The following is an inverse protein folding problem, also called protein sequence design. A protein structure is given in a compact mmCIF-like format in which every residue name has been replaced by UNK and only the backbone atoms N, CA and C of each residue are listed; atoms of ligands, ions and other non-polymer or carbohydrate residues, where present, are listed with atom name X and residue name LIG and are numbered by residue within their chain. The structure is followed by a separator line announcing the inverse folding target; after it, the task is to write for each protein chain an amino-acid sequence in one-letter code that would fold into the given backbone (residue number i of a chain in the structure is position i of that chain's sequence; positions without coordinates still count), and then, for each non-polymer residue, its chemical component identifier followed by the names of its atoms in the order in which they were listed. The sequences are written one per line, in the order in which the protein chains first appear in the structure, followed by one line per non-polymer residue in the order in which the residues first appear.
data_IF_699042514944
#
_entry.id   IF_699042514944
#
_cell.length_a   1.000
_cell.length_b   1.000
_cell.length_c   1.000
_cell.angle_alpha   90.00
_cell.angle_beta   90.00
_cell.angle_gamma   90.00
#
_symmetry.space_group_name_H-M   'P 1'
#
loop_
_entity.id
_entity.type
_entity.pdbx_description
1 polymer ?
#
# COMPACT_ATOMS: atom_id res chain seq x y z
N UNK A 1 -9.31 -21.18 19.67
CA UNK A 1 -8.08 -22.07 19.17
C UNK A 1 -7.86 -21.26 18.14
N UNK A 2 -6.27 -20.70 17.85
CA UNK A 2 -6.13 -20.05 16.53
C UNK A 2 -6.08 -20.83 15.24
N UNK A 3 -7.32 -20.51 14.46
CA UNK A 3 -7.60 -21.48 13.12
C UNK A 3 -6.17 -21.34 12.16
N UNK A 4 -5.76 -22.41 12.33
CA UNK A 4 -4.59 -22.67 11.24
C UNK A 4 -5.08 -22.54 10.02
N UNK A 5 -4.86 -21.26 9.41
CA UNK A 5 -4.56 -20.44 8.01
C UNK A 5 -3.72 -21.85 7.00
N UNK A 6 -4.01 -23.01 6.10
CA UNK A 6 -3.56 -23.26 4.89
C UNK A 6 -2.76 -22.20 4.70
N UNK A 7 -1.61 -22.44 4.15
CA UNK A 7 -0.79 -21.76 3.30
C UNK A 7 -1.58 -21.39 2.31
N UNK A 8 -2.87 -20.57 2.09
CA UNK A 8 -3.54 -20.50 1.62
C UNK A 8 -2.78 -18.88 0.47
N UNK A 9 -2.91 -18.93 -1.02
CA UNK A 9 -2.35 -18.05 -1.63
C UNK A 9 -3.26 -17.10 -1.39
N UNK A 10 -2.32 -15.79 -1.16
CA UNK A 10 -3.17 -14.18 -1.03
C UNK A 10 -3.48 -13.74 -2.22
N UNK A 11 -5.08 -13.14 -2.18
CA UNK A 11 -5.00 -12.04 -3.16
C UNK A 11 -5.27 -10.73 -2.61
N UNK A 12 -4.40 -9.87 -3.06
CA UNK A 12 -4.54 -8.95 -2.61
C UNK A 12 -4.97 -7.38 -3.64
N UNK A 13 -5.86 -6.59 -2.99
CA UNK A 13 -6.02 -4.95 -3.41
C UNK A 13 -4.80 -4.02 -3.47
N UNK A 14 -4.37 -3.48 -4.48
CA UNK A 14 -3.18 -2.68 -4.32
C UNK A 14 -3.95 -1.28 -4.58
N UNK A 15 -3.83 0.18 -4.46
CA UNK A 15 -4.34 1.24 -5.25
C UNK A 15 -3.13 2.21 -4.99
N UNK A 16 -3.30 2.88 -5.84
CA UNK A 16 -2.13 3.82 -5.80
C UNK A 16 -2.98 5.52 -6.17
N UNK A 17 -2.93 6.35 -5.48
CA UNK A 17 -3.90 7.93 -5.66
C UNK A 17 -2.95 8.60 -5.69
N UNK A 18 -3.66 10.19 -6.16
CA UNK A 18 -3.03 11.36 -6.24
C UNK A 18 -1.85 11.86 -5.26
N UNK A 19 -1.19 11.09 -5.14
CA UNK A 19 -0.70 11.74 -3.58
C UNK A 19 0.90 11.52 -4.13
N UNK A 20 1.59 12.25 -3.79
CA UNK A 20 3.10 12.06 -3.72
C UNK A 20 3.70 10.55 -3.35
N UNK A 21 4.60 9.93 -3.61
CA UNK A 21 5.20 8.62 -3.38
C UNK A 21 5.45 7.63 -4.16
N UNK A 22 5.41 7.60 -5.35
CA UNK A 22 5.31 6.79 -6.26
C UNK A 22 6.28 5.54 -5.92
N UNK A 23 7.50 6.22 -5.18
CA UNK A 23 8.68 4.81 -5.36
C UNK A 23 8.01 4.10 -4.19
N UNK A 24 7.34 4.49 -3.15
CA UNK A 24 6.66 3.20 -2.16
C UNK A 24 6.08 2.67 -3.00
N UNK A 25 4.86 2.76 -3.77
CA UNK A 25 3.82 2.05 -4.68
C UNK A 25 5.08 0.83 -5.50
N UNK A 26 5.74 1.43 -5.95
CA UNK A 26 6.88 0.44 -7.09
C UNK A 26 7.35 -0.54 -5.98
N UNK A 27 7.79 -0.09 -4.35
CA UNK A 27 8.66 -0.97 -3.50
C UNK A 27 7.72 -2.20 -3.28
N UNK A 28 6.80 -1.49 -3.09
CA UNK A 28 5.47 -2.58 -2.57
C UNK A 28 5.12 -3.58 -3.74
N UNK A 29 4.98 -2.56 -4.68
CA UNK A 29 4.67 -4.03 -5.85
C UNK A 29 5.62 -5.16 -6.07
N UNK A 30 6.96 -4.38 -6.27
CA UNK A 30 8.85 -5.46 -6.13
C UNK A 30 8.33 -6.41 -5.19
N UNK A 31 8.08 -5.83 -3.71
CA UNK A 31 8.12 -6.76 -2.61
C UNK A 31 6.60 -8.14 -2.88
N UNK A 32 5.28 -7.64 -3.16
CA UNK A 32 4.51 -8.72 -3.79
C UNK A 32 5.09 -9.50 -4.62
N UNK A 33 5.37 -9.11 -5.88
CA UNK A 33 5.77 -9.59 -7.21
C UNK A 33 6.64 -10.79 -6.70
N UNK A 34 7.54 -10.93 -5.65
CA UNK A 34 8.75 -11.68 -5.54
C UNK A 34 7.78 -12.53 -4.23
N UNK A 35 6.84 -12.15 -3.46
CA UNK A 35 6.45 -13.46 -2.28
C UNK A 35 5.64 -14.21 -3.12
N UNK A 36 6.45 -15.50 -2.85
CA UNK A 36 5.19 -16.77 -3.43
C UNK A 36 3.92 -17.12 -2.44
N UNK A 37 3.90 -16.45 -1.34
CA UNK A 37 2.19 -16.61 -0.67
C UNK A 37 1.52 -15.53 -1.35
N UNK A 38 1.51 -14.80 -2.26
CA UNK A 38 0.85 -14.06 -3.35
C UNK A 38 0.18 -14.75 -4.33
N UNK A 39 -0.72 -15.08 -4.57
CA UNK A 39 -1.05 -15.45 -5.82
C UNK A 39 -1.50 -14.46 -6.76
N UNK A 40 -1.86 -13.39 -6.27
CA UNK A 40 -2.71 -12.22 -7.28
C UNK A 40 -2.70 -11.20 -6.65
N UNK A 41 -2.48 -9.91 -7.49
CA UNK A 41 -2.04 -8.51 -6.91
C UNK A 41 -3.49 -7.81 -8.06
N UNK A 42 -4.65 -7.20 -7.14
CA UNK A 42 -5.23 -6.00 -8.56
C UNK A 42 -4.84 -5.17 -8.25
N UNK A 43 -3.83 -4.77 -9.00
CA UNK A 43 -3.90 -3.35 -9.26
C UNK A 43 -4.62 -2.23 -9.59
N UNK A 44 -4.95 -1.00 -9.04
CA UNK A 44 -5.47 0.31 -9.60
C UNK A 44 -4.99 1.14 -9.39
N UNK A 45 -4.61 1.88 -10.35
CA UNK A 45 -4.38 3.60 -10.53
C UNK A 45 -5.46 4.46 -10.84
N UNK A 46 -5.58 5.34 -9.61
CA UNK A 46 -6.74 6.67 -10.57
C UNK A 46 -5.67 7.80 -11.68
N UNK A 47 -6.24 8.36 -12.11
CA UNK A 47 -5.45 9.33 -13.27
C UNK A 47 -4.78 9.90 -12.83
N UNK A 48 -4.93 10.95 -11.44
CA UNK A 48 -3.95 11.55 -10.76
C UNK A 48 -2.63 10.62 -9.94
N UNK A 49 -2.82 9.56 -10.22
CA UNK A 49 -1.87 8.74 -9.74
C UNK A 49 -1.11 8.54 -10.98
N UNK A 50 -1.13 8.33 -12.43
CA UNK A 50 -0.65 8.50 -13.35
C UNK A 50 0.55 9.55 -13.44
N UNK A 51 0.14 10.86 -13.52
CA UNK A 51 0.07 12.30 -12.80
C UNK A 51 1.62 12.02 -12.31
N UNK A 52 1.65 11.54 -11.17
CA UNK A 52 2.52 11.64 -9.95
C UNK A 52 3.64 10.46 -10.35
N UNK A 53 2.80 8.90 -11.22
CA UNK A 53 4.12 7.93 -11.80
C UNK A 53 5.20 8.82 -12.49
N UNK A 54 4.59 9.91 -13.74
CA UNK A 54 4.73 10.61 -14.80
C UNK A 54 6.10 11.21 -13.93
N UNK A 55 5.66 12.35 -13.08
CA UNK A 55 6.39 13.31 -12.63
C UNK A 55 7.45 12.28 -11.85
N UNK A 56 7.09 11.40 -11.27
CA UNK A 56 8.37 11.02 -10.08
C UNK A 56 8.85 9.54 -10.35
N UNK A 57 8.70 8.74 -11.66
CA UNK A 57 9.56 7.62 -12.18
C UNK A 57 9.54 8.22 -13.33
N UNK A 58 9.36 8.81 -14.19
CA UNK A 58 9.41 8.70 -15.54
C UNK A 58 8.59 8.22 -16.53
N UNK A 59 7.30 7.63 -15.41
CA UNK A 59 6.36 6.79 -16.36
C UNK A 59 4.99 7.25 -17.43
N UNK A 60 4.93 7.02 -18.65
CA UNK A 60 4.23 7.34 -19.45
C UNK A 60 3.07 6.27 -19.63
N UNK A 61 1.52 7.00 -19.07
CA UNK A 61 0.64 7.07 -19.23
C UNK A 61 0.42 5.38 -19.11
N UNK A 62 -1.18 4.64 -19.17
CA UNK A 62 -1.80 3.59 -18.27
C UNK A 62 -1.26 2.34 -19.22
N UNK A 63 -0.70 2.37 -20.33
CA UNK A 63 -0.05 0.90 -21.02
C UNK A 63 0.87 0.24 -20.19
N UNK A 64 0.79 -0.86 -20.39
CA UNK A 64 2.16 -1.58 -19.15
C UNK A 64 2.77 -1.02 -18.00
N UNK A 65 1.50 -0.20 -17.61
CA UNK A 65 1.87 0.37 -16.31
C UNK A 65 2.54 -0.44 -15.20
N UNK A 66 2.11 -1.43 -14.92
CA UNK A 66 2.81 -2.90 -13.94
C UNK A 66 3.84 -2.68 -14.51
N UNK A 67 4.15 -3.27 -15.95
CA UNK A 67 5.92 -3.33 -16.11
C UNK A 67 6.60 -2.38 -16.36
N UNK A 68 6.02 -1.30 -16.16
CA UNK A 68 6.92 0.21 -16.40
C UNK A 68 7.14 0.31 -14.87
N UNK A 69 6.58 0.13 -13.80
CA UNK A 69 6.63 0.04 -12.31
C UNK A 69 7.83 -1.19 -11.91
N UNK A 70 7.80 -1.96 -12.25
CA UNK A 70 8.69 -3.21 -11.66
C UNK A 70 9.70 -3.16 -12.60
N UNK A 71 9.85 -2.67 -13.69
CA UNK A 71 10.55 -3.64 -14.94
C UNK A 71 10.64 -4.99 -15.50
N UNK A 72 9.49 -5.26 -15.55
CA UNK A 72 9.19 -6.40 -16.22
C UNK A 72 7.71 -6.91 -16.17
N UNK A 73 7.25 -7.91 -17.23
CA UNK A 73 6.12 -8.07 -17.37
C UNK A 73 5.94 -9.10 -16.01
N UNK A 74 4.42 -8.64 -15.42
CA UNK A 74 3.88 -10.05 -14.36
C UNK A 74 2.58 -10.42 -14.81
N UNK A 75 2.65 -11.96 -14.73
CA UNK A 75 0.83 -12.41 -14.73
C UNK A 75 0.67 -12.28 -12.79
N UNK A 76 1.18 -12.10 -11.89
CA UNK A 76 0.89 -12.07 -10.12
C UNK A 76 -0.28 -11.09 -10.64
N UNK A 77 0.64 -9.42 -11.12
CA UNK A 77 0.34 -8.20 -10.29
C UNK A 77 -0.88 -8.07 -12.13
N UNK A 78 -2.10 -8.19 -11.51
CA UNK A 78 -3.29 -7.36 -13.01
C UNK A 78 -3.45 -6.22 -12.88
N UNK A 79 -3.48 -5.09 -13.54
CA UNK A 79 -4.08 -4.13 -14.06
C UNK A 79 -5.29 -3.86 -13.67
N UNK A 80 -6.30 -2.97 -13.10
CA UNK A 80 -8.10 -2.78 -13.27
C UNK A 80 -7.85 -1.66 -13.53
N UNK A 81 -8.51 -1.26 -14.49
CA UNK A 81 -9.54 -0.20 -14.51
C UNK A 81 -10.35 0.60 -13.43
N UNK A 82 -9.59 1.71 -13.12
CA UNK A 82 -10.51 2.67 -11.77
C UNK A 82 -11.89 2.62 -12.14
N UNK A 83 -12.26 2.56 -13.09
CA UNK A 83 -13.67 3.09 -13.70
C UNK A 83 -14.85 2.18 -13.97
N UNK A 84 -14.15 1.28 -13.80
CA UNK A 84 -14.95 -0.03 -13.61
C UNK A 84 -15.24 -0.75 -12.29
N UNK A 85 -16.23 0.06 -11.86
CA UNK A 85 -17.05 -0.15 -10.98
C UNK A 85 -17.37 -1.65 -10.44
N UNK A 86 -17.78 -1.86 -11.49
CA UNK A 86 -18.13 -4.08 -11.46
C UNK A 86 -16.64 -4.92 -11.41
N UNK A 87 -15.44 -4.16 -11.33
CA UNK A 87 -14.70 -4.96 -11.27
C UNK A 87 -14.35 -6.13 -10.51
N UNK A 88 -13.77 -7.31 -10.13
CA UNK A 88 -13.82 -8.50 -9.49
C UNK A 88 -13.09 -7.78 -7.92
N UNK A 89 -12.68 -7.00 -7.51
CA UNK A 89 -12.15 -6.31 -5.87
C UNK A 89 -13.35 -5.55 -5.68
N UNK A 90 -14.52 -5.12 -6.35
CA UNK A 90 -15.79 -4.74 -6.03
C UNK A 90 -16.71 -5.74 -5.29
N UNK A 91 -16.85 -7.15 -5.57
CA UNK A 91 -17.05 -7.87 -4.55
C UNK A 91 -16.76 -8.73 -3.88
N UNK A 92 -17.83 -8.74 -2.61
CA UNK A 92 -17.97 -9.09 -1.03
C UNK A 92 -17.31 -10.52 -1.12
N UNK A 93 -17.86 -11.39 -2.44
CA UNK A 93 -17.38 -12.84 -2.55
C UNK A 93 -15.88 -12.94 -3.32
N UNK A 94 -15.64 -11.96 -3.71
CA UNK A 94 -14.19 -12.42 -4.78
C UNK A 94 -13.28 -11.97 -3.17
N UNK A 95 -12.23 -13.30 -2.85
CA UNK A 95 -11.68 -13.84 -1.74
C UNK A 95 -10.21 -12.62 -2.00
N UNK A 96 -10.29 -11.31 -1.76
CA UNK A 96 -9.06 -10.55 -1.43
C UNK A 96 -9.28 -10.74 0.42
N UNK A 97 -7.87 -10.75 0.24
CA UNK A 97 -7.34 -10.74 1.90
C UNK A 97 -7.19 -9.50 2.43
N UNK A 98 -6.56 -8.21 1.46
CA UNK A 98 -6.41 -6.90 2.36
C UNK A 98 -6.30 -6.48 1.18
N UNK A 99 -6.57 -4.96 1.15
CA UNK A 99 -6.17 -3.99 0.67
C UNK A 99 -5.56 -3.11 1.60
N UNK A 100 -4.29 -2.24 0.33
CA UNK A 100 -3.77 -1.33 0.33
C UNK A 100 -3.46 0.07 -0.31
N UNK A 101 -4.08 0.67 -0.01
CA UNK A 101 -4.02 2.17 -0.13
C UNK A 101 -2.57 2.63 -0.96
N UNK A 102 -1.80 3.07 -1.36
CA UNK A 102 -0.09 3.86 -1.54
C UNK A 102 0.44 4.50 -2.22
N UNK A 103 0.85 5.51 -2.66
CA UNK A 103 -0.28 6.27 -1.93
C UNK A 103 -1.41 7.17 -1.57
N UNK A 104 -2.18 7.29 -0.55
CA UNK A 104 -3.28 7.41 -0.01
C UNK A 104 -3.36 9.04 -0.16
N UNK A 105 -4.38 9.87 -1.50
CA UNK A 105 -4.42 11.34 -1.21
C UNK A 105 -5.81 11.35 -0.48
N UNK A 106 -5.65 12.79 0.27
CA UNK A 106 -6.78 13.28 1.25
C UNK A 106 -8.02 13.20 0.82
N UNK A 107 -8.47 13.35 -0.89
CA UNK A 107 -9.22 13.32 -1.45
C UNK A 107 -10.01 11.72 -1.58
N UNK A 108 -9.29 10.69 -1.39
CA UNK A 108 -9.74 9.12 -1.33
C UNK A 108 -9.39 8.65 0.25
N UNK A 109 -9.00 9.68 1.22
CA UNK A 109 -9.83 9.28 2.58
C UNK A 109 -10.19 9.60 2.31
N UNK A 110 -10.92 10.90 2.29
CA UNK A 110 -12.36 11.57 2.31
C UNK A 110 -13.44 10.91 2.13
N UNK A 111 -13.33 9.97 0.96
CA UNK A 111 -14.77 9.86 0.04
C UNK A 111 -14.70 8.14 1.05
N UNK A 112 -13.72 7.12 1.18
CA UNK A 112 -13.51 6.30 2.00
C UNK A 112 -14.29 6.74 3.38
N UNK A 113 -13.43 7.52 3.98
CA UNK A 113 -14.26 7.60 5.19
C UNK A 113 -15.90 8.12 5.41
N UNK A 114 -16.57 8.35 4.31
CA UNK A 114 -17.88 8.77 3.89
C UNK A 114 -18.70 7.39 3.29
N UNK A 115 -17.68 6.72 3.09
CA UNK A 115 -18.57 5.60 2.13
C UNK A 115 -19.22 5.65 1.00
N UNK A 116 -18.52 6.48 0.30
CA UNK A 116 -18.84 6.64 -1.14
C UNK A 116 -17.77 6.08 -2.01
N UNK A 117 -18.89 5.57 -3.05
CA UNK A 117 -18.27 4.14 -3.57
C UNK A 117 -18.24 4.82 -5.58
N UNK A 118 -17.48 5.93 -5.75
CA UNK A 118 -17.76 6.70 -7.47
C UNK A 118 -16.66 5.87 -8.31
N UNK A 119 -16.01 4.81 -7.83
CA UNK A 119 -14.60 4.55 -8.39
C UNK A 119 -14.24 3.05 -8.13
N UNK A 120 -13.51 2.42 -8.30
CA UNK A 120 -12.95 1.05 -8.34
C UNK A 120 -12.64 1.18 -6.89
N UNK A 121 -11.52 1.85 -6.44
CA UNK A 121 -10.45 1.64 -5.28
C UNK A 121 -11.31 2.40 -3.98
N UNK A 122 -12.73 3.42 -4.49
CA UNK A 122 -13.48 3.70 -3.53
C UNK A 122 -14.44 2.26 -2.89
N UNK A 123 -14.88 2.05 -4.40
CA UNK A 123 -15.83 0.78 -3.94
C UNK A 123 -14.84 -0.56 -3.06
N UNK A 124 -13.64 -0.64 -3.50
CA UNK A 124 -12.89 -1.94 -2.56
C UNK A 124 -12.69 -2.16 -1.69
N UNK A 125 -12.23 -0.06 -1.38
CA UNK A 125 -12.36 0.22 -0.02
C UNK A 125 -13.35 -0.35 0.90
N UNK A 126 -14.82 0.08 0.59
CA UNK A 126 -16.31 -0.40 1.46
C UNK A 126 -16.01 -1.70 1.20
N UNK A 127 -15.79 -2.47 0.08
CA UNK A 127 -15.99 -3.74 0.24
C UNK A 127 -15.28 -4.54 1.63
N UNK A 128 -13.80 -4.12 1.54
CA UNK A 128 -13.03 -4.29 2.64
C UNK A 128 -13.73 -4.26 3.96
N UNK A 129 -14.06 -2.73 4.05
CA UNK A 129 -14.57 -2.42 5.55
C UNK A 129 -15.98 -3.36 5.95
N UNK A 130 -16.82 -3.63 4.51
CA UNK A 130 -17.77 -4.40 5.10
C UNK A 130 -17.82 -5.63 5.11
N UNK A 131 -16.40 -5.97 5.00
CA UNK A 131 -16.74 -7.74 5.09
C UNK A 131 -15.49 -7.90 5.79
N UNK A 132 -15.21 -6.61 7.07
CA UNK A 132 -14.05 -6.41 7.76
C UNK A 132 -12.64 -7.80 7.71
N UNK A 133 -12.30 -7.56 6.40
CA UNK A 133 -10.79 -7.10 5.68
C UNK A 133 -9.86 -6.69 6.04
N UNK A 134 -8.71 -6.40 6.35
CA UNK A 134 -7.86 -5.29 6.51
C UNK A 134 -7.66 -4.24 5.64
N UNK A 135 -7.74 -2.90 5.82
CA UNK A 135 -7.72 -1.84 4.82
C UNK A 135 -6.51 -1.06 5.37
N UNK A 136 -5.56 -0.75 4.54
CA UNK A 136 -4.82 0.21 4.74
C UNK A 136 -4.09 0.94 3.77
N UNK A 137 -4.83 2.41 4.63
CA UNK A 137 -4.20 3.71 3.98
C UNK A 137 -3.17 4.55 4.17
N UNK A 138 -2.09 4.49 3.17
CA UNK A 138 -0.56 4.94 3.64
C UNK A 138 -1.19 6.39 3.37
N UNK A 139 -1.52 7.41 3.63
CA UNK A 139 -1.80 8.75 3.67
C UNK A 139 -0.73 9.62 3.45
N UNK A 140 -0.66 10.64 2.84
CA UNK A 140 0.43 11.42 2.46
C UNK A 140 -0.34 13.08 1.79
N UNK A 141 0.38 13.88 2.96
CA UNK A 141 0.22 15.36 3.08
C UNK A 141 0.58 15.75 3.96
N UNK A 142 0.99 16.95 3.77
CA UNK A 142 1.63 17.88 5.00
C UNK A 142 1.05 19.49 4.50
N UNK A 143 0.91 20.38 5.03
CA UNK A 143 0.36 19.90 6.59
C UNK A 143 -1.13 19.47 6.71
N UNK A 144 -1.56 19.04 7.66
CA UNK A 144 -3.00 18.61 7.49
C UNK A 144 -3.51 19.64 8.07
N UNK A 145 -5.06 19.74 7.80
CA UNK A 145 -5.72 20.63 7.94
C UNK A 145 -7.02 20.60 9.25
N UNK A 146 -7.70 20.50 9.81
CA UNK A 146 -8.95 19.99 10.64
C UNK A 146 -9.61 18.52 10.01
N UNK A 147 -9.97 19.10 8.59
CA UNK A 147 -10.71 17.98 7.78
C UNK A 147 -10.12 16.83 7.57
N UNK A 148 -8.87 17.12 7.22
CA UNK A 148 -8.11 15.87 6.98
C UNK A 148 -7.70 14.97 8.36
N UNK A 149 -7.54 15.40 9.56
CA UNK A 149 -7.98 14.89 10.93
C UNK A 149 -8.72 14.03 11.12
N UNK A 150 -10.06 14.74 11.09
CA UNK A 150 -11.40 13.97 11.15
C UNK A 150 -11.97 13.53 10.51
N UNK A 151 -11.22 13.58 8.97
CA UNK A 151 -11.70 12.41 7.68
C UNK A 151 -10.87 10.88 8.74
N UNK A 152 -9.37 10.74 8.83
CA UNK A 152 -8.69 9.61 9.52
C UNK A 152 -9.51 9.81 10.69
N UNK A 153 -9.75 10.11 11.87
CA UNK A 153 -10.86 9.55 12.55
C UNK A 153 -11.54 8.68 12.76
N UNK A 154 -12.49 8.88 11.39
CA UNK A 154 -13.73 8.45 10.89
C UNK A 154 -13.28 7.13 10.25
N UNK A 155 -12.17 7.22 8.76
CA UNK A 155 -12.17 6.15 8.47
C UNK A 155 -11.43 5.41 9.91
N UNK A 156 -10.88 5.69 10.89
CA UNK A 156 -10.17 4.35 11.53
C UNK A 156 -11.29 4.08 12.39
N UNK A 157 -12.69 4.77 12.73
CA UNK A 157 -13.89 4.27 13.24
C UNK A 157 -14.58 3.01 12.63
N UNK A 158 -14.20 3.30 10.76
CA UNK A 158 -15.09 2.39 10.57
C UNK A 158 -13.92 1.53 10.34
N UNK A 159 -12.82 0.79 10.69
CA UNK A 159 -12.01 0.18 10.43
C UNK A 159 -10.91 0.03 9.90
N UNK A 160 -10.53 1.17 8.74
CA UNK A 160 -9.62 1.20 8.40
C UNK A 160 -8.22 1.49 9.52
N UNK A 161 -7.10 0.65 8.93
CA UNK A 161 -5.67 1.40 9.43
C UNK A 161 -5.42 2.79 8.86
N UNK A 162 -5.22 3.72 9.61
CA UNK A 162 -4.39 5.47 8.93
C UNK A 162 -2.46 4.67 8.89
N UNK A 163 -2.39 4.56 7.72
CA UNK A 163 -0.61 4.40 8.00
C UNK A 163 -0.06 5.57 7.58
N UNK A 164 0.35 6.67 7.76
CA UNK A 164 0.84 7.81 7.36
C UNK A 164 2.54 7.03 6.46
N UNK A 165 2.52 7.75 5.36
CA UNK A 165 3.12 7.57 4.45
C UNK A 165 5.09 8.55 5.34
N UNK A 166 5.15 7.89 6.27
CA UNK A 166 6.27 8.55 6.80
C UNK A 166 7.43 7.43 7.34
N UNK A 167 8.62 7.20 6.34
CA UNK A 167 9.33 6.66 6.85
C UNK A 167 10.30 6.36 8.06
N UNK A 168 10.92 4.84 8.59
CA UNK A 168 12.05 5.32 9.49
C UNK A 168 13.70 5.39 9.24
N UNK A 169 14.21 5.72 10.20
CA UNK A 169 15.66 5.74 9.62
C UNK A 169 16.22 5.15 10.68
N UNK A 170 16.06 4.29 11.58
CA UNK A 170 16.96 3.36 12.57
C UNK A 170 17.65 2.62 11.68
N UNK A 171 16.55 1.86 10.31
CA UNK A 171 17.63 1.22 9.50
C UNK A 171 18.80 1.68 8.29
N UNK A 172 18.94 3.19 8.89
CA UNK A 172 20.04 4.09 8.40
C UNK A 172 20.09 3.86 6.92
N UNK A 173 19.16 3.87 6.20
CA UNK A 173 18.92 3.42 4.58
C UNK A 173 19.78 4.47 3.75
N UNK A 174 20.75 4.10 2.92
CA UNK A 174 21.44 4.56 2.04
C UNK A 174 21.07 5.36 0.45
N UNK A 175 20.11 4.80 0.15
CA UNK A 175 18.88 4.86 -0.97
C UNK A 175 17.61 5.56 -1.16
N UNK A 176 16.82 6.09 -1.71
CA UNK A 176 15.21 6.28 -1.42
C UNK A 176 14.98 4.92 -1.64
N UNK A 177 15.41 4.35 -2.91
CA UNK A 177 14.95 2.52 -2.90
C UNK A 177 15.59 1.69 -1.38
N UNK A 178 15.66 1.83 -0.29
CA UNK A 178 16.36 0.95 0.48
C UNK A 178 15.21 1.50 1.56
N UNK A 179 14.77 2.69 1.74
CA UNK A 179 13.89 3.26 2.20
C UNK A 179 12.45 2.91 2.00
N UNK A 180 12.19 2.94 0.89
CA UNK A 180 10.62 2.73 0.17
C UNK A 180 10.50 1.22 0.31
N UNK A 181 11.83 0.41 0.26
CA UNK A 181 11.53 -1.45 0.69
C UNK A 181 10.86 -1.62 1.97
N UNK A 182 12.00 -0.88 3.20
CA UNK A 182 11.81 -1.28 4.21
C UNK A 182 10.34 -0.59 4.63
N UNK A 183 10.05 0.28 4.24
CA UNK A 183 8.79 0.98 4.21
C UNK A 183 7.06 -0.06 3.97
N UNK A 184 7.60 -0.68 2.45
CA UNK A 184 6.91 -1.51 1.96
C UNK A 184 6.61 -3.12 2.60
N UNK A 185 8.14 -3.16 3.39
CA UNK A 185 8.17 -4.48 4.32
C UNK A 185 7.15 -4.38 5.80
N UNK A 186 7.48 -3.14 5.67
CA UNK A 186 6.36 -2.81 7.30
C UNK A 186 5.29 -2.80 6.82
N UNK A 187 4.67 -2.24 5.90
CA UNK A 187 3.26 -2.42 5.22
C UNK A 187 2.84 -3.62 5.11
N UNK A 188 3.67 -4.34 4.68
CA UNK A 188 3.00 -6.10 4.25
C UNK A 188 3.24 -6.99 5.57
N UNK A 189 3.76 -6.57 6.53
CA UNK A 189 3.93 -7.34 7.90
C UNK A 189 2.57 -7.25 8.51
N UNK A 190 2.53 -5.69 8.45
CA UNK A 190 1.11 -5.45 9.08
C UNK A 190 -0.32 -6.14 8.45
N UNK A 191 -0.29 -6.42 7.02
CA UNK A 191 -1.15 -7.50 6.58
C UNK A 191 -0.91 -8.92 6.30
N UNK A 192 -0.34 -9.22 7.45
CA UNK A 192 0.19 -10.96 7.90
C UNK A 192 1.56 -11.04 6.65
N UNK A 193 1.77 -10.71 5.81
CA UNK A 193 2.98 -10.95 4.53
C UNK A 193 4.38 -10.21 5.30
N UNK A 194 4.99 -10.87 6.05
CA UNK A 194 6.35 -10.11 7.16
C UNK A 194 7.31 -10.68 6.13
N UNK A 195 7.98 -9.71 5.39
CA UNK A 195 9.20 -10.19 5.00
C UNK A 195 10.70 -10.11 5.15
N UNK A 196 11.65 -11.38 4.97
CA UNK A 196 12.58 -11.73 5.29
C UNK A 196 13.47 -10.71 5.64
N UNK A 197 13.63 -9.73 4.64
CA UNK A 197 14.65 -8.98 4.85
C UNK A 197 13.97 -7.78 5.87
N UNK A 198 13.32 -7.44 6.09
CA UNK A 198 12.52 -6.37 6.83
C UNK A 198 13.56 -6.08 8.22
N UNK A 199 13.30 -4.48 8.26
CA UNK A 199 14.39 -4.37 9.49
C UNK A 199 13.84 -4.56 10.56
N UNK A 200 14.20 -4.88 11.92
CA UNK A 200 13.40 -5.34 13.22
C UNK A 200 14.61 -5.02 14.24
N UNK A 201 13.76 -4.34 14.90
CA UNK A 201 14.28 -3.53 15.88
C UNK A 201 14.51 -4.68 16.99
N UNK A 202 15.75 -4.34 17.70
CA UNK A 202 16.72 -5.41 18.70
C UNK A 202 16.92 -6.93 17.71
N UNK A 203 17.21 -7.00 16.62
CA UNK A 203 17.68 -8.49 16.26
C UNK A 203 18.90 -8.65 16.20
N UNK A 204 20.17 -9.58 15.94
CA UNK A 204 21.16 -9.61 16.02
C UNK A 204 22.31 -8.76 15.67
N UNK A 205 21.79 -8.08 14.50
CA UNK A 205 22.72 -6.92 14.12
C UNK A 205 22.23 -5.44 14.31
N UNK A 206 22.12 -4.80 15.32
CA UNK A 206 21.79 -3.80 15.71
C UNK A 206 22.77 -2.40 14.94
N UNK A 207 21.81 -2.01 14.50
CA UNK A 207 22.69 -0.29 13.97
C UNK A 207 24.07 -0.15 15.35
N UNK A 208 25.04 -0.04 14.32
CA UNK A 208 26.49 -0.12 15.21
C UNK A 208 25.92 1.59 16.04
N UNK A 209 26.04 1.50 17.55
CA UNK A 209 25.98 2.61 18.43
C UNK A 209 27.59 3.55 18.24
N UNK A 210 27.03 4.87 17.27
CA UNK A 210 28.05 5.47 17.41
C UNK A 210 28.76 5.94 18.64
N UNK A 211 30.14 5.32 19.40
CA UNK A 211 30.70 5.66 19.82
C UNK A 211 30.61 7.27 20.67
N UNK A 212 30.06 7.79 21.53
CA UNK A 212 30.03 9.01 22.08
C UNK A 212 31.91 8.97 21.96
N UNK A 213 32.18 10.36 22.30
CA UNK A 213 33.51 10.85 22.26
C UNK A 213 33.79 10.06 23.51
N UNK A 214 35.06 9.40 23.42
CA UNK A 214 35.79 8.84 24.73
C UNK A 214 36.01 10.32 25.29
N UNK A 215 35.66 10.51 26.35
CA UNK A 215 36.27 11.66 27.58
C UNK A 215 37.44 11.23 27.99
#
# INVERSE_FOLDING_TARGET
MPNQLHPSAHVLAVAATGASGALFTRALLLALEHDDRVKTVNFIASDNALRVFAEELAIKGRNHLVAQLIGKQSTKIQQQNNDDIGGNVASGSYPTHAMIVIPCSMGTLARIAHGLAGNLIDRAADVCLKEKRPLVLCTRETPLNRVHIRNMEWAAEAGATIYPLIPTFYNQPKTFDEMAHQFACRVLQFVGLEQKDAYRWGAENPPRRHGGPEK
#
